data_IF_764590732458
#
_entry.id   IF_764590732458
#
_cell.length_a   1.000
_cell.length_b   1.000
_cell.length_c   1.000
_cell.angle_alpha   90.00
_cell.angle_beta   90.00
_cell.angle_gamma   90.00
#
_symmetry.space_group_name_H-M   'P 1'
#
loop_
_entity.id
_entity.type
_entity.pdbx_description
1 polymer ?
#
# COMPACT_ATOMS: atom_id res chain seq x y z
N UNK A 1 7.07 -7.28 12.00
CA UNK A 1 6.48 -5.76 12.42
C UNK A 1 5.03 -6.25 13.40
N UNK A 2 4.76 -6.42 14.80
CA UNK A 2 3.46 -6.68 15.05
C UNK A 2 2.79 -5.73 14.62
N UNK A 3 1.21 -6.14 15.15
CA UNK A 3 0.12 -5.30 14.21
C UNK A 3 0.20 -3.98 15.10
N UNK A 4 0.24 -3.98 16.10
CA UNK A 4 0.06 -3.00 16.87
C UNK A 4 1.54 -1.78 16.25
N UNK A 5 2.35 -2.64 16.08
CA UNK A 5 3.47 -1.55 15.79
C UNK A 5 2.78 -1.06 14.31
N UNK A 6 2.30 -1.66 13.21
CA UNK A 6 1.54 -0.90 11.97
C UNK A 6 0.97 -0.11 12.25
N UNK A 7 -0.23 0.00 13.17
CA UNK A 7 -1.13 0.72 13.73
C UNK A 7 -0.77 2.05 13.83
N UNK A 8 0.14 1.69 15.18
CA UNK A 8 0.82 3.38 15.57
C UNK A 8 2.04 3.73 14.52
N UNK A 9 1.98 3.24 13.06
CA UNK A 9 3.25 4.17 12.35
C UNK A 9 2.18 5.67 11.95
N UNK A 10 3.22 6.85 12.10
CA UNK A 10 2.77 8.15 11.57
C UNK A 10 2.02 8.31 10.07
N UNK A 11 1.65 7.46 9.54
CA UNK A 11 0.91 7.58 8.51
C UNK A 11 -0.07 8.80 8.28
N UNK A 12 -1.16 8.94 9.34
CA UNK A 12 -1.62 10.23 9.34
C UNK A 12 -1.04 11.29 9.38
N UNK A 13 0.50 11.80 9.92
CA UNK A 13 1.07 12.75 9.42
C UNK A 13 1.64 12.77 8.13
N UNK A 14 1.56 11.56 7.56
CA UNK A 14 2.44 11.58 6.54
C UNK A 14 1.40 12.37 5.03
N UNK A 15 0.30 12.06 5.59
CA UNK A 15 -0.84 12.17 4.28
C UNK A 15 -1.39 13.52 4.19
N UNK A 16 -2.29 13.97 3.10
CA UNK A 16 -3.00 15.24 3.22
C UNK A 16 -4.45 14.77 3.47
N UNK A 17 -4.70 16.21 3.99
CA UNK A 17 -5.98 16.14 4.85
C UNK A 17 -6.89 15.18 4.36
N UNK A 18 -7.48 15.81 2.68
CA UNK A 18 -7.93 14.50 1.55
C UNK A 18 -6.76 13.62 0.52
N UNK A 19 -6.85 12.29 1.67
CA UNK A 19 -6.15 11.69 0.70
C UNK A 19 -6.86 9.91 0.69
N UNK A 20 -5.97 9.47 -0.13
CA UNK A 20 -6.50 7.87 -0.62
C UNK A 20 -5.58 6.86 -0.02
N UNK A 21 -5.92 5.86 0.49
CA UNK A 21 -4.91 5.02 0.85
C UNK A 21 -5.57 3.62 0.05
N UNK A 22 -4.18 2.86 -0.10
CA UNK A 22 -4.65 1.58 -0.78
C UNK A 22 -3.46 0.61 0.48
N UNK A 23 -4.15 -0.40 1.12
CA UNK A 23 -3.64 -1.32 1.39
C UNK A 23 -3.61 -2.45 1.22
N UNK A 24 -2.65 -3.21 0.75
CA UNK A 24 -2.55 -4.70 0.30
C UNK A 24 -2.68 -5.56 2.04
N UNK A 25 -3.46 -6.53 1.25
CA UNK A 25 -4.34 -7.92 2.64
C UNK A 25 -4.37 -9.12 1.91
N UNK A 26 -4.13 -10.10 2.58
CA UNK A 26 -4.86 -11.32 2.38
C UNK A 26 -6.13 -11.68 2.99
N UNK A 27 -6.54 -12.82 2.52
CA UNK A 27 -8.12 -13.34 3.02
C UNK A 27 -7.76 -13.52 4.48
N UNK A 28 -6.50 -14.02 5.06
CA UNK A 28 -6.29 -14.08 6.60
C UNK A 28 -5.98 -12.56 7.40
N UNK A 29 -5.74 -11.77 6.90
CA UNK A 29 -5.65 -10.73 7.59
C UNK A 29 -6.41 -8.93 7.60
N UNK A 30 -7.37 -9.85 6.44
CA UNK A 30 -8.30 -9.15 6.17
C UNK A 30 -9.12 -7.81 7.06
N UNK A 31 -9.30 -8.41 8.30
CA UNK A 31 -9.98 -7.67 9.34
C UNK A 31 -8.44 -6.80 9.71
N UNK A 32 -7.52 -7.39 10.09
CA UNK A 32 -6.70 -6.51 10.51
C UNK A 32 -6.11 -5.45 9.74
N UNK A 33 -5.95 -5.09 8.14
CA UNK A 33 -6.25 -4.35 7.10
C UNK A 33 -7.43 -3.03 7.70
N UNK A 34 -8.26 -3.76 8.01
CA UNK A 34 -9.26 -2.52 8.17
C UNK A 34 -9.32 -1.64 9.49
N UNK A 35 -9.09 -2.46 10.17
CA UNK A 35 -8.60 -1.94 11.83
C UNK A 35 -7.49 -1.04 11.60
N UNK A 36 -6.35 -1.53 10.68
CA UNK A 36 -5.35 -0.48 10.52
C UNK A 36 -5.73 0.45 9.34
N UNK A 37 -5.95 0.13 8.74
CA UNK A 37 -6.66 1.78 7.85
C UNK A 37 -7.63 2.50 8.88
N UNK A 38 -8.43 2.47 9.64
CA UNK A 38 -8.96 3.48 10.34
C UNK A 38 -8.09 3.88 11.90
N UNK A 39 -6.90 3.10 11.98
CA UNK A 39 -6.05 3.35 12.90
C UNK A 39 -5.11 4.85 12.54
N UNK A 40 -5.14 4.62 10.84
CA UNK A 40 -4.67 5.98 9.98
C UNK A 40 -5.37 6.77 9.58
N UNK A 41 -6.83 7.10 10.02
CA UNK A 41 -7.49 7.81 10.04
C UNK A 41 -8.31 7.66 8.94
N UNK A 42 -8.33 6.76 8.34
CA UNK A 42 -9.40 6.26 6.85
C UNK A 42 -10.31 5.51 6.86
N UNK A 43 -11.09 6.09 6.46
CA UNK A 43 -12.20 5.22 6.26
C UNK A 43 -12.19 4.25 4.58
N UNK A 44 -12.40 2.81 5.04
CA UNK A 44 -12.49 1.77 4.33
C UNK A 44 -13.61 1.71 3.24
N UNK A 45 -13.75 2.48 2.06
CA UNK A 45 -14.55 1.96 0.85
C UNK A 45 -15.14 0.73 0.68
N UNK A 46 -14.12 0.42 -0.35
CA UNK A 46 -14.23 -0.82 -1.29
C UNK A 46 -12.68 -2.11 -1.71
N UNK A 47 -12.92 -3.07 -0.89
CA UNK A 47 -11.51 -3.54 -1.70
C UNK A 47 -11.92 -3.94 -3.71
N UNK A 48 -10.36 -3.63 -4.16
CA UNK A 48 -10.02 -4.13 -4.84
C UNK A 48 -9.45 -5.39 -4.71
N UNK A 49 -10.22 -6.60 -5.89
CA UNK A 49 -9.58 -8.06 -5.80
C UNK A 49 -8.77 -8.17 -6.66
N UNK A 50 -7.44 -8.67 -6.67
CA UNK A 50 -6.64 -9.34 -7.12
C UNK A 50 -7.19 -10.95 -7.55
N UNK A 51 -7.51 -11.24 -8.97
CA UNK A 51 -8.14 -12.61 -8.72
C UNK A 51 -6.66 -13.66 -9.52
N UNK A 52 -6.59 -14.66 -8.91
CA UNK A 52 -5.21 -15.35 -9.52
C UNK A 52 -6.08 -16.92 -10.04
N UNK A 53 -5.89 -17.11 -11.25
CA UNK A 53 -5.67 -17.84 -11.89
C UNK A 53 -4.64 -19.60 -11.09
N UNK A 54 -4.35 -19.56 -10.33
CA UNK A 54 -3.97 -20.35 -9.47
C UNK A 54 -4.52 -21.03 -8.21
N UNK A 55 -4.02 -22.05 -7.42
CA UNK A 55 -4.58 -22.21 -6.48
C UNK A 55 -3.35 -22.16 -5.46
N UNK A 56 -3.68 -21.03 -4.59
CA UNK A 56 -2.33 -21.10 -3.07
C UNK A 56 -2.92 -22.44 -1.94
N UNK A 57 -2.43 -21.58 -0.95
CA UNK A 57 -2.16 -22.17 0.04
C UNK A 57 -3.92 -21.75 0.84
N UNK A 58 -4.13 -22.74 1.99
CA UNK A 58 -5.49 -22.68 2.27
C UNK A 58 -6.75 -23.58 3.26
N UNK A 59 -6.80 -23.89 4.53
CA UNK A 59 -7.23 -24.60 5.22
C UNK A 59 -8.40 -25.03 4.74
N UNK A 60 -9.43 -24.15 4.76
CA UNK A 60 -11.04 -24.20 4.44
C UNK A 60 -10.84 -23.97 3.01
N UNK A 61 -10.93 -23.07 2.49
CA UNK A 61 -11.14 -22.71 1.14
C UNK A 61 -9.04 -22.64 0.77
N UNK A 62 -8.95 -22.92 -0.71
CA UNK A 62 -7.73 -22.74 -1.33
C UNK A 62 -8.16 -20.78 -1.85
N UNK A 63 -7.01 -20.39 -1.03
CA UNK A 63 -6.39 -19.01 -1.79
C UNK A 63 -6.15 -18.84 -3.18
N UNK A 64 -7.20 -18.30 -3.71
CA UNK A 64 -6.70 -17.88 -5.40
C UNK A 64 -7.22 -16.31 -5.54
N UNK A 65 -7.32 -15.58 -4.35
CA UNK A 65 -7.17 -13.82 -4.69
C UNK A 65 -5.84 -13.66 -3.05
N UNK A 66 -6.31 -12.34 -3.74
CA UNK A 66 -5.71 -11.36 -2.82
C UNK A 66 -6.38 -9.82 -2.70
N UNK A 67 -6.41 -8.99 -1.37
CA UNK A 67 -7.77 -7.46 -1.85
C UNK A 67 -6.38 -6.37 -1.75
N UNK A 68 -6.63 -5.58 -2.43
CA UNK A 68 -6.44 -4.62 -1.80
C UNK A 68 -7.38 -3.09 -1.48
N UNK A 69 -7.39 -2.79 -0.31
CA UNK A 69 -8.63 -2.09 0.28
C UNK A 69 -8.35 -0.90 -0.73
N UNK A 70 -9.17 0.12 -1.15
CA UNK A 70 -9.23 1.27 -1.26
C UNK A 70 -9.92 2.14 0.04
N UNK A 71 -9.31 2.88 0.52
CA UNK A 71 -9.63 3.37 1.96
C UNK A 71 -9.35 5.24 1.54
N UNK A 72 -10.13 6.32 2.20
CA UNK A 72 -10.20 7.28 2.00
C UNK A 72 -10.12 8.36 2.83
N UNK A 73 -10.11 9.70 3.13
CA UNK A 73 -9.43 10.64 4.48
C UNK A 73 -10.05 12.04 3.80
N UNK A 74 -10.66 12.69 4.51
CA UNK A 74 -11.71 13.53 4.14
C UNK A 74 -12.58 13.88 2.94
N UNK A 75 -12.52 14.78 1.85
CA UNK A 75 -12.98 14.73 0.28
C UNK A 75 -12.18 14.13 -0.59
N UNK A 76 -10.88 13.75 -0.44
CA UNK A 76 -9.88 13.47 -1.71
C UNK A 76 -11.26 13.17 -2.71
N UNK A 77 -10.86 13.04 -4.18
CA UNK A 77 -11.46 13.05 -5.16
C UNK A 77 -11.11 12.07 -6.14
N UNK A 78 -11.68 11.66 -6.54
CA UNK A 78 -11.56 10.10 -7.80
C UNK A 78 -11.78 10.40 -9.20
N UNK A 79 -11.06 10.26 -9.83
CA UNK A 79 -10.86 10.94 -11.30
C UNK A 79 -10.94 9.96 -12.12
N UNK A 80 -11.40 9.00 -11.59
CA UNK A 80 -12.26 7.52 -12.68
C UNK A 80 -12.83 7.18 -11.89
N UNK A 81 -14.50 7.14 -12.21
CA UNK A 81 -15.39 5.88 -11.27
C UNK A 81 -16.02 4.56 -11.91
N UNK A 82 -15.27 4.29 -13.15
CA UNK A 82 -15.93 3.16 -13.82
C UNK A 82 -14.63 1.94 -13.53
N UNK A 83 -13.84 2.16 -12.49
CA UNK A 83 -13.03 0.87 -12.08
C UNK A 83 -13.84 -0.32 -11.70
N UNK A 84 -13.91 -1.14 -11.70
CA UNK A 84 -14.25 -2.54 -11.22
C UNK A 84 -13.94 -3.06 -10.07
N UNK A 85 -14.37 -3.62 -8.83
CA UNK A 85 -13.81 -4.24 -7.54
C UNK A 85 -12.61 -5.41 -7.52
N UNK A 86 -12.51 -5.61 -9.24
CA UNK A 86 -11.47 -7.06 -9.31
C UNK A 86 -10.25 -6.07 -10.12
N UNK A 87 -9.27 -7.12 -10.20
CA UNK A 87 -8.91 -7.50 -11.29
C UNK A 87 -7.54 -8.70 -11.79
N UNK A 88 -7.33 -8.83 -12.90
CA UNK A 88 -6.55 -10.03 -13.37
C UNK A 88 -4.72 -9.71 -13.51
N UNK A 89 -4.56 -10.29 -13.00
CA UNK A 89 -3.13 -10.17 -13.28
C UNK A 89 -2.08 -10.46 -13.07
N UNK A 90 -0.89 -11.13 -13.88
CA UNK A 90 0.15 -12.19 -13.96
C UNK A 90 0.51 -12.33 -12.56
N UNK A 91 0.85 -13.48 -11.83
CA UNK A 91 1.65 -13.69 -10.55
C UNK A 91 3.00 -14.14 -11.03
N UNK A 92 3.72 -13.13 -10.12
CA UNK A 92 4.99 -13.03 -10.06
C UNK A 92 5.64 -13.81 -9.27
N UNK A 93 6.86 -13.52 -8.37
CA UNK A 93 7.47 -14.28 -7.42
C UNK A 93 6.88 -14.04 -6.13
N UNK A 94 7.80 -14.55 -5.18
CA UNK A 94 6.81 -14.77 -3.48
C UNK A 94 6.84 -12.95 -3.21
N UNK A 95 5.57 -12.91 -3.22
CA UNK A 95 4.94 -11.78 -2.39
C UNK A 95 5.17 -10.40 -3.02
N UNK A 96 4.88 -10.46 -4.79
CA UNK A 96 5.65 -9.42 -5.48
C UNK A 96 3.87 -9.33 -5.65
N UNK A 97 3.28 -8.27 -6.04
CA UNK A 97 2.26 -7.56 -6.04
C UNK A 97 2.30 -7.27 -7.29
N UNK A 98 1.01 -7.01 -8.10
CA UNK A 98 0.99 -6.97 -9.73
C UNK A 98 1.53 -5.48 -10.32
N UNK A 99 2.25 -5.34 -11.07
CA UNK A 99 2.74 -3.90 -11.43
C UNK A 99 1.70 -3.28 -12.12
N UNK A 100 0.16 -3.94 -12.52
CA UNK A 100 -0.78 -3.11 -12.85
C UNK A 100 -1.78 -2.80 -11.64
N UNK A 101 -1.16 -2.21 -10.12
CA UNK A 101 -1.48 -1.89 -9.83
C UNK A 101 -1.56 -0.20 -9.52
N UNK A 102 -0.10 -0.18 -9.98
CA UNK A 102 0.34 1.54 -10.24
C UNK A 102 -0.27 2.28 -11.12
N UNK A 103 -0.47 1.72 -12.35
CA UNK A 103 -1.17 2.59 -13.31
C UNK A 103 -3.11 2.99 -12.62
N UNK A 104 -3.30 2.01 -12.45
CA UNK A 104 -4.89 1.66 -11.64
C UNK A 104 -4.96 2.77 -10.13
N UNK A 105 -3.57 2.96 -9.56
CA UNK A 105 -3.95 3.32 -8.31
C UNK A 105 -3.53 5.32 -9.16
N UNK A 106 -2.99 5.64 -10.05
CA UNK A 106 -2.81 6.65 -10.92
C UNK A 106 -3.77 7.40 -11.57
N UNK A 107 -4.21 6.34 -12.18
CA UNK A 107 -5.70 6.51 -12.52
C UNK A 107 -6.64 7.08 -11.70
N UNK A 108 -6.69 6.65 -10.77
CA UNK A 108 -7.89 6.88 -9.50
C UNK A 108 -7.86 7.89 -8.95
N UNK A 109 -6.45 8.55 -8.57
CA UNK A 109 -6.07 9.22 -7.09
C UNK A 109 -4.71 10.07 -7.90
N UNK A 110 -5.50 11.46 -7.20
CA UNK A 110 -4.30 12.27 -7.52
C UNK A 110 -3.13 12.32 -6.89
N UNK A 111 -1.91 12.40 -7.27
CA UNK A 111 -0.61 12.68 -6.42
C UNK A 111 -0.51 13.46 -5.69
N UNK A 112 0.67 13.69 -4.40
CA UNK A 112 1.84 12.75 -4.95
C UNK A 112 1.89 11.39 -4.61
N UNK A 113 2.59 10.56 -5.01
CA UNK A 113 2.40 9.11 -3.99
C UNK A 113 3.16 8.80 -3.19
N UNK A 114 3.04 7.84 -2.09
CA UNK A 114 4.09 7.76 -1.35
C UNK A 114 3.63 5.63 -1.39
N UNK A 115 4.24 4.84 -1.14
CA UNK A 115 4.59 3.59 -0.56
C UNK A 115 4.90 3.08 0.12
N UNK A 116 4.92 3.04 1.12
CA UNK A 116 5.47 2.29 2.20
C UNK A 116 5.83 0.58 2.28
N UNK A 117 6.88 0.15 2.96
CA UNK A 117 7.64 -0.92 2.80
C UNK A 117 7.85 -1.37 1.61
N UNK A 118 8.05 -0.37 0.60
CA UNK A 118 8.41 -0.88 -0.86
C UNK A 118 10.01 -1.27 -0.56
N UNK A 119 10.04 -2.38 -1.85
CA UNK A 119 11.25 -2.76 -1.90
C UNK A 119 12.26 -2.51 -3.30
N UNK A 120 11.23 -2.15 -4.25
CA UNK A 120 11.86 -1.51 -5.16
C UNK A 120 11.22 -0.41 -5.91
N UNK A 121 11.92 0.52 -6.65
CA UNK A 121 11.07 1.83 -6.81
C UNK A 121 9.74 1.34 -8.25
N UNK A 122 8.51 2.02 -7.52
CA UNK A 122 7.58 1.60 -8.61
C UNK A 122 7.47 2.29 -10.42
N UNK A 123 7.47 1.03 -11.23
CA UNK A 123 7.81 1.09 -12.58
C UNK A 123 6.47 2.07 -13.37
N UNK A 124 6.97 3.79 -12.96
CA UNK A 124 6.09 4.16 -13.17
C UNK A 124 6.48 5.70 -13.28
N UNK A 125 6.48 6.73 -14.33
CA UNK A 125 6.86 8.19 -14.37
C UNK A 125 6.08 8.83 -13.49
N UNK A 126 5.34 8.34 -13.17
CA UNK A 126 4.55 9.59 -11.60
C UNK A 126 5.35 9.76 -10.45
N UNK A 127 5.35 10.59 -9.80
CA UNK A 127 6.22 11.22 -9.08
C UNK A 127 6.12 10.15 -7.64
N UNK A 128 6.58 9.06 -7.49
CA UNK A 128 6.58 8.23 -6.07
C UNK A 128 7.66 8.37 -5.19
N UNK A 129 7.38 8.90 -4.04
CA UNK A 129 8.10 8.83 -2.59
C UNK A 129 7.63 7.09 -2.28
N UNK A 130 9.26 6.20 -1.95
CA UNK A 130 8.93 5.07 -0.96
C UNK A 130 10.07 5.20 -0.02
N UNK A 131 9.26 4.12 1.13
CA UNK A 131 10.07 3.81 1.93
C UNK A 131 9.70 2.37 2.38
N UNK A 132 11.00 1.82 2.60
CA UNK A 132 11.28 0.54 3.23
C UNK A 132 12.39 0.58 3.45
N UNK A 133 12.81 -0.91 4.10
CA UNK A 133 13.94 -1.45 4.83
C UNK A 133 15.00 -2.28 3.83
N UNK A 134 14.39 -2.18 2.58
CA UNK A 134 15.58 -3.39 1.60
C UNK A 134 15.53 -1.54 0.04
N UNK A 135 15.10 -0.55 0.11
CA UNK A 135 15.45 0.49 -0.77
C UNK A 135 16.09 1.49 -0.07
N UNK A 136 16.59 2.47 -0.94
CA UNK A 136 17.08 3.52 -0.16
C UNK A 136 15.84 4.79 -0.44
N UNK A 137 14.99 4.82 0.44
CA UNK A 137 14.13 5.55 1.09
C UNK A 137 14.20 7.35 0.95
N UNK A 138 12.92 7.53 0.48
CA UNK A 138 12.91 9.09 0.18
C UNK A 138 12.77 9.66 1.24
N UNK A 139 11.88 9.01 1.87
CA UNK A 139 11.45 9.67 3.53
C UNK A 139 11.82 8.91 4.34
N UNK A 140 11.60 9.57 6.20
CA UNK A 140 11.94 8.88 7.44
C UNK A 140 11.17 9.09 7.85
N UNK A 141 10.91 7.95 8.91
CA UNK A 141 9.66 8.01 10.31
C UNK A 141 10.39 7.70 10.86
N UNK A 142 9.91 8.61 12.36
CA UNK A 142 10.41 8.70 13.24
C UNK A 142 9.69 7.50 14.16
N UNK A 143 10.56 6.67 14.83
CA UNK A 143 10.29 5.62 15.51
C UNK A 143 10.16 4.04 14.71
N UNK A 144 10.59 4.23 13.45
CA UNK A 144 10.33 3.47 12.26
C UNK A 144 12.05 3.47 11.37
N UNK A 145 12.53 3.47 11.85
CA UNK A 145 14.68 3.33 11.05
C UNK A 145 14.23 2.49 10.09
N UNK A 146 14.82 3.02 8.83
CA UNK A 146 15.36 2.14 7.83
C UNK A 146 16.54 2.20 7.59
N UNK A 147 17.77 1.74 6.96
CA UNK A 147 19.21 1.75 6.43
C UNK A 147 19.78 3.11 5.83
N UNK A 148 18.32 3.29 4.94
CA UNK A 148 18.80 4.67 4.06
C UNK A 148 18.70 5.89 5.33
N UNK A 149 18.49 6.02 6.47
CA UNK A 149 18.65 7.06 6.92
C UNK A 149 19.78 7.01 7.38
N UNK A 150 20.79 6.20 7.85
CA UNK A 150 21.93 6.13 8.81
C UNK A 150 22.45 6.87 7.78
N UNK A 151 22.94 6.94 6.19
CA UNK A 151 23.42 7.42 5.10
C UNK A 151 22.93 8.92 5.05
N UNK A 152 22.12 9.22 5.02
CA UNK A 152 21.40 10.66 5.22
C UNK A 152 22.21 11.35 6.18
N UNK A 153 22.14 10.98 7.47
CA UNK A 153 22.93 11.52 8.62
C UNK A 153 24.29 11.88 8.27
N UNK A 154 25.21 10.72 7.54
CA UNK A 154 26.47 10.82 7.38
C UNK A 154 27.08 11.87 6.12
N UNK A 155 25.50 12.07 5.39
CA UNK A 155 25.88 12.97 4.37
C UNK A 155 25.90 14.68 5.01
N UNK A 156 25.35 14.81 5.92
CA UNK A 156 25.14 16.15 6.46
C UNK A 156 26.36 16.77 7.12
N UNK A 157 27.03 16.23 7.40
CA UNK A 157 28.42 16.56 8.04
C UNK A 157 29.44 16.96 7.04
#
# INVERSE_FOLDING_TARGET
MTLERIKAMPVAELAEDDAHLWLWVTNATLREGYDVAESWGFTVRSPLTWIKFRLGLGVYLRNATEHLLFATRGKAPVQFRAQPTWITAPVQDHSHKPEEQYPLIERLSPGPYLELFARRRPPSNSPWFVWGNQIDADVSLPGYPVPSDRRRDERAI
#
